data_IF_866621346599
#
_entry.id   IF_866621346599
#
_cell.length_a   1.000
_cell.length_b   1.000
_cell.length_c   1.000
_cell.angle_alpha   90.00
_cell.angle_beta   90.00
_cell.angle_gamma   90.00
#
_symmetry.space_group_name_H-M   'P 1'
#
loop_
_entity.id
_entity.type
_entity.pdbx_description
1 polymer ?
#
# COMPACT_ATOMS: atom_id res chain seq x y z
N UNK A 1 18.42 -17.50 9.10
CA UNK A 1 16.65 -17.92 8.96
C UNK A 1 16.58 -18.11 6.95
N UNK A 2 15.78 -18.95 6.95
CA UNK A 2 15.77 -19.07 5.36
C UNK A 2 14.37 -18.78 4.88
N UNK A 3 13.96 -17.82 4.12
CA UNK A 3 12.86 -17.09 3.97
C UNK A 3 12.32 -17.54 2.67
N UNK A 4 10.57 -17.88 2.96
CA UNK A 4 10.14 -17.77 1.48
C UNK A 4 9.32 -17.15 1.26
N UNK A 5 9.00 -16.00 0.23
CA UNK A 5 8.45 -15.00 0.14
C UNK A 5 7.25 -16.06 -1.10
N UNK A 6 5.82 -15.88 -0.75
CA UNK A 6 5.10 -16.28 -1.72
C UNK A 6 4.52 -15.12 -2.75
N UNK A 7 3.87 -14.57 -3.52
CA UNK A 7 2.99 -13.34 -4.58
C UNK A 7 2.62 -14.06 -5.55
N UNK A 8 1.03 -13.87 -5.26
CA UNK A 8 0.45 -14.28 -5.95
C UNK A 8 0.30 -13.77 -7.71
N UNK A 9 0.50 -12.20 -7.53
CA UNK A 9 1.51 -11.54 -9.14
C UNK A 9 3.01 -12.02 -9.78
N UNK A 10 2.95 -11.08 -10.81
CA UNK A 10 4.30 -11.27 -11.82
C UNK A 10 4.45 -10.24 -11.08
N UNK A 11 6.45 -10.01 -11.62
CA UNK A 11 7.42 -9.11 -11.07
C UNK A 11 7.32 -7.88 -11.85
N UNK A 12 7.54 -6.74 -11.29
CA UNK A 12 7.06 -5.53 -11.93
C UNK A 12 7.93 -4.90 -12.95
N UNK A 13 8.55 -5.92 -13.59
CA UNK A 13 8.87 -5.27 -14.95
C UNK A 13 8.70 -4.73 -15.91
N UNK A 14 7.13 -4.01 -15.98
CA UNK A 14 6.52 -3.95 -17.20
C UNK A 14 6.91 -2.19 -17.20
N UNK A 15 6.95 -1.70 -18.19
CA UNK A 15 7.38 -0.59 -18.10
C UNK A 15 6.31 0.57 -17.75
N UNK A 16 5.05 0.21 -18.03
CA UNK A 16 3.61 0.73 -17.38
C UNK A 16 4.30 0.98 -15.91
N UNK A 17 4.70 0.00 -15.06
CA UNK A 17 4.73 -0.20 -13.95
C UNK A 17 5.95 1.02 -13.06
N UNK A 18 7.08 1.08 -14.11
CA UNK A 18 7.95 1.72 -14.01
C UNK A 18 7.99 3.09 -13.78
N UNK A 19 7.20 3.43 -14.96
CA UNK A 19 6.47 5.02 -15.18
C UNK A 19 5.76 5.58 -14.39
N UNK A 20 5.79 6.77 -13.80
CA UNK A 20 5.22 7.45 -12.89
C UNK A 20 3.63 7.61 -13.47
N UNK A 21 3.66 8.20 -14.85
CA UNK A 21 2.42 8.50 -15.38
C UNK A 21 1.85 7.19 -15.50
N UNK A 22 2.21 6.29 -15.57
CA UNK A 22 1.58 4.58 -15.99
C UNK A 22 0.31 4.68 -15.09
N UNK A 23 0.65 5.30 -13.87
CA UNK A 23 -0.44 4.89 -12.57
C UNK A 23 -1.53 4.94 -12.92
N UNK A 24 -2.22 5.94 -13.81
CA UNK A 24 -3.97 6.16 -14.96
C UNK A 24 -4.50 5.14 -15.46
N UNK A 25 -3.24 4.03 -15.96
CA UNK A 25 -3.54 2.75 -17.22
C UNK A 25 -3.66 1.47 -15.69
N UNK A 26 -2.77 1.79 -14.67
CA UNK A 26 -2.66 0.77 -13.75
C UNK A 26 -4.26 0.15 -13.15
N UNK A 27 -4.47 1.59 -12.33
CA UNK A 27 -5.78 1.23 -11.69
C UNK A 27 -6.90 1.36 -12.47
N UNK A 28 -7.15 1.51 -13.79
CA UNK A 28 -8.76 1.34 -14.33
C UNK A 28 -9.01 0.34 -14.22
N UNK A 29 -9.04 -0.92 -14.62
CA UNK A 29 -9.06 -1.64 -14.79
C UNK A 29 -8.63 -3.60 -13.76
N UNK A 30 -9.66 -3.95 -13.83
CA UNK A 30 -8.60 -5.71 -13.50
C UNK A 30 -7.43 -6.12 -14.21
N UNK A 31 -6.49 -6.11 -14.01
CA UNK A 31 -5.59 -6.77 -15.01
C UNK A 31 -4.15 -7.48 -14.89
N UNK A 32 -3.23 -7.46 -15.34
CA UNK A 32 -1.70 -8.40 -14.76
C UNK A 32 -1.44 -7.58 -13.48
N UNK A 33 -1.42 -6.67 -12.65
CA UNK A 33 -0.89 -5.88 -11.73
C UNK A 33 -2.25 -5.09 -10.78
N UNK A 34 -2.99 -5.64 -11.19
CA UNK A 34 -4.38 -5.07 -10.29
C UNK A 34 -5.69 -5.96 -10.20
N UNK A 35 -6.03 -6.06 -8.79
CA UNK A 35 -6.79 -7.27 -8.74
C UNK A 35 -8.27 -7.12 -8.93
N UNK A 36 -8.38 -5.91 -9.17
CA UNK A 36 -9.80 -5.45 -9.68
C UNK A 36 -10.61 -5.18 -8.20
N UNK A 37 -10.66 -5.35 -7.52
CA UNK A 37 -12.35 -5.13 -6.47
C UNK A 37 -13.00 -4.35 -6.71
N UNK A 38 -14.39 -4.82 -6.12
CA UNK A 38 -15.17 -3.59 -6.18
C UNK A 38 -16.25 -3.68 -4.87
N UNK A 39 -16.54 -3.02 -4.28
CA UNK A 39 -17.28 -2.98 -2.87
C UNK A 39 -18.91 -3.44 -3.38
N UNK A 40 -19.03 -3.90 -2.33
CA UNK A 40 -20.75 -4.25 -2.12
C UNK A 40 -21.20 -2.92 -2.25
N UNK A 41 -22.50 -2.29 -2.35
CA UNK A 41 -22.88 -1.43 -2.63
C UNK A 41 -23.28 -0.60 -0.90
N UNK A 42 -22.83 0.73 -0.78
CA UNK A 42 -22.74 1.24 0.41
C UNK A 42 -23.72 2.10 0.46
N UNK A 43 -24.52 2.07 1.23
CA UNK A 43 -25.77 2.22 1.65
C UNK A 43 -26.02 3.80 1.97
N UNK A 44 -24.60 4.83 2.85
CA UNK A 44 -25.06 5.51 2.65
C UNK A 44 -24.02 6.41 1.75
N UNK A 45 -23.68 5.76 0.61
CA UNK A 45 -23.15 6.54 -0.66
C UNK A 45 -24.48 6.05 -1.81
N UNK A 46 -25.62 6.26 -1.45
CA UNK A 46 -26.30 6.06 -2.79
C UNK A 46 -26.76 4.90 -3.21
N UNK A 47 -26.22 3.65 -2.39
CA UNK A 47 -26.03 2.26 -3.20
C UNK A 47 -24.86 2.24 -4.43
N UNK A 48 -24.09 3.14 -4.24
CA UNK A 48 -22.98 3.04 -5.42
C UNK A 48 -22.00 1.85 -4.71
N UNK A 49 -21.34 0.79 -5.72
CA UNK A 49 -20.06 0.10 -5.62
C UNK A 49 -19.21 0.96 -6.12
N UNK A 50 -17.75 0.93 -5.38
CA UNK A 50 -16.79 1.49 -5.25
C UNK A 50 -15.94 1.00 -6.18
N UNK A 51 -14.88 1.41 -7.40
CA UNK A 51 -13.74 0.56 -7.72
C UNK A 51 -12.74 0.58 -6.55
N UNK A 52 -12.35 -0.27 -6.72
CA UNK A 52 -11.33 -0.32 -5.25
C UNK A 52 -9.89 -0.99 -6.09
N UNK A 53 -8.94 -0.37 -6.49
CA UNK A 53 -7.57 -0.92 -6.82
C UNK A 53 -6.82 -1.53 -5.94
N UNK A 54 -6.03 -2.53 -5.63
CA UNK A 54 -5.18 -3.04 -5.31
C UNK A 54 -4.16 -4.14 -6.05
N UNK A 55 -2.96 -3.69 -5.82
CA UNK A 55 -1.74 -4.10 -6.30
C UNK A 55 -1.60 -5.62 -6.58
N UNK A 56 -1.34 -6.36 -7.90
CA UNK A 56 -1.05 -7.68 -7.80
C UNK A 56 0.01 -7.55 -8.18
N UNK A 57 1.26 -8.37 -7.54
CA UNK A 57 2.87 -8.42 -8.06
C UNK A 57 4.03 -8.22 -6.87
N UNK A 58 5.16 -7.86 -7.32
CA UNK A 58 6.22 -7.45 -6.51
C UNK A 58 5.59 -5.85 -6.21
N UNK A 59 5.79 -6.09 -4.98
CA UNK A 59 5.82 -4.61 -4.32
C UNK A 59 4.04 -3.86 -4.11
N UNK A 60 3.16 -4.84 -4.65
CA UNK A 60 1.78 -5.43 -3.82
C UNK A 60 1.28 -3.45 -4.96
N UNK A 61 0.24 -2.70 -4.09
CA UNK A 61 0.13 -1.55 -4.42
C UNK A 61 0.95 -0.51 -4.41
N UNK A 62 2.01 -0.39 -3.98
CA UNK A 62 2.96 0.82 -4.12
C UNK A 62 3.92 0.59 -5.59
N UNK A 63 3.29 -0.91 -6.30
CA UNK A 63 3.68 -1.19 -7.56
C UNK A 63 2.20 -0.17 -8.89
N UNK A 64 1.36 0.24 -8.28
CA UNK A 64 0.55 0.91 -8.66
C UNK A 64 -0.12 2.51 -8.10
N UNK A 65 -0.04 2.41 -6.72
CA UNK A 65 -0.14 3.42 -6.13
C UNK A 65 -0.06 4.82 -7.14
N UNK A 66 -0.43 6.27 -6.71
CA UNK A 66 -0.09 7.78 -7.21
C UNK A 66 1.36 8.23 -6.73
N UNK A 67 2.28 7.39 -5.91
CA UNK A 67 3.28 7.70 -5.61
C UNK A 67 3.49 8.70 -4.44
N UNK A 68 2.41 9.25 -3.71
CA UNK A 68 2.17 10.14 -2.90
C UNK A 68 2.93 9.61 -1.14
N UNK A 69 4.00 10.19 -1.23
CA UNK A 69 4.57 10.04 0.51
C UNK A 69 3.93 10.52 1.86
N UNK A 70 3.25 9.94 2.74
CA UNK A 70 2.66 10.90 3.64
C UNK A 70 2.71 9.97 4.76
N UNK A 71 2.54 10.16 6.11
CA UNK A 71 2.53 9.08 7.01
C UNK A 71 1.19 9.55 7.66
N UNK A 72 1.15 8.59 8.59
CA UNK A 72 -0.49 8.64 9.45
C UNK A 72 -0.08 10.41 10.08
N UNK A 73 -1.05 10.83 10.81
CA UNK A 73 -1.15 11.80 11.84
C UNK A 73 -0.09 11.59 12.81
N UNK A 74 0.78 12.36 13.63
CA UNK A 74 1.16 11.64 15.50
C UNK A 74 0.14 11.48 16.23
N UNK A 75 -1.15 11.93 16.37
CA UNK A 75 -2.20 11.61 16.83
C UNK A 75 -2.74 9.93 16.19
N UNK A 76 -2.64 9.56 15.30
CA UNK A 76 -3.20 8.45 14.86
C UNK A 76 -2.37 7.31 15.91
N UNK A 77 -0.97 7.12 15.84
CA UNK A 77 -0.42 6.66 16.64
C UNK A 77 -0.32 6.41 18.37
N UNK A 78 -0.84 7.85 18.46
CA UNK A 78 -1.01 8.10 20.02
C UNK A 78 -1.67 7.51 20.42
N UNK A 79 -3.35 7.35 19.57
CA UNK A 79 -4.64 7.01 20.25
C UNK A 79 -4.63 5.70 19.54
N UNK A 80 -3.44 5.12 18.81
CA UNK A 80 -3.32 3.36 19.04
C UNK A 80 -2.73 3.13 20.54
N UNK A 81 -1.50 3.81 20.64
CA UNK A 81 -1.05 3.94 22.04
C UNK A 81 -1.78 3.72 23.28
N UNK A 82 -2.61 4.75 22.97
CA UNK A 82 -3.67 5.01 24.32
C UNK A 82 -4.39 3.66 24.28
N UNK A 83 -5.45 2.90 23.09
CA UNK A 83 -6.40 2.31 23.16
C UNK A 83 -5.40 1.14 23.55
N UNK A 84 -4.01 1.07 23.87
CA UNK A 84 -3.57 0.05 24.50
C UNK A 84 -2.31 -1.01 23.75
N UNK A 85 -2.33 -0.33 22.90
CA UNK A 85 -1.39 -0.94 21.72
C UNK A 85 -0.03 -0.39 22.01
N UNK A 86 1.00 -0.70 23.30
CA UNK A 86 2.36 -0.47 23.74
C UNK A 86 3.29 -0.49 22.45
N UNK A 87 4.07 0.08 22.30
CA UNK A 87 5.25 0.88 20.86
C UNK A 87 4.76 0.84 20.38
N UNK A 88 3.14 1.21 19.95
CA UNK A 88 2.56 1.93 18.69
C UNK A 88 2.39 3.44 18.83
N UNK A 89 2.97 4.53 19.75
CA UNK A 89 2.89 5.60 19.55
C UNK A 89 3.97 6.07 18.46
N UNK A 90 3.69 7.78 18.10
CA UNK A 90 4.46 8.45 17.28
C UNK A 90 6.14 8.31 17.81
N UNK A 91 6.15 8.60 18.56
CA UNK A 91 7.76 8.31 19.31
C UNK A 91 7.81 7.01 19.08
N UNK A 92 7.36 6.05 19.68
CA UNK A 92 7.67 4.48 19.11
C UNK A 92 8.54 4.01 17.44
N UNK A 93 7.25 5.11 16.70
CA UNK A 93 7.27 4.26 15.11
C UNK A 93 8.24 5.16 13.91
N UNK A 94 8.29 6.21 14.49
CA UNK A 94 8.90 7.43 14.05
C UNK A 94 10.57 6.81 13.97
N UNK A 95 10.86 6.18 14.20
CA UNK A 95 12.83 5.97 14.22
C UNK A 95 12.32 4.40 13.14
N UNK A 96 11.69 3.79 13.23
CA UNK A 96 11.16 2.84 12.07
C UNK A 96 10.97 3.51 10.48
N UNK A 97 10.01 4.87 10.34
CA UNK A 97 9.80 5.64 9.40
C UNK A 97 11.31 6.14 8.99
N UNK A 98 11.90 6.56 9.91
CA UNK A 98 13.43 7.04 9.52
C UNK A 98 14.20 6.21 8.75
N UNK A 99 14.23 5.21 9.51
CA UNK A 99 14.85 3.78 9.00
C UNK A 99 14.67 3.37 7.44
N UNK A 100 13.38 3.63 7.47
CA UNK A 100 12.61 2.89 5.96
C UNK A 100 13.16 3.90 4.95
N UNK A 101 13.13 5.28 5.58
CA UNK A 101 13.16 6.36 4.31
C UNK A 101 14.98 6.87 4.12
N UNK A 102 14.87 6.76 2.69
CA UNK A 102 16.01 7.43 1.84
C UNK A 102 16.10 8.81 1.35
N UNK A 103 15.39 9.89 2.14
CA UNK A 103 14.90 11.34 1.72
C UNK A 103 16.22 12.17 1.11
N UNK A 104 15.84 12.36 0.17
CA UNK A 104 17.06 13.37 -1.00
C UNK A 104 17.05 14.56 -0.25
N UNK A 105 16.44 15.20 0.68
CA UNK A 105 16.35 16.40 1.40
C UNK A 105 17.11 16.33 2.28
N UNK A 106 17.81 14.61 2.61
CA UNK A 106 18.80 14.56 4.33
C UNK A 106 18.10 14.27 5.66
N UNK A 107 19.03 13.97 6.51
CA UNK A 107 18.47 13.50 7.68
C UNK A 107 17.79 14.69 8.73
N UNK A 108 16.89 14.45 9.09
CA UNK A 108 16.50 15.17 10.27
C UNK A 108 15.38 14.90 11.55
N UNK A 109 14.95 15.55 12.16
CA UNK A 109 14.48 14.75 13.54
C UNK A 109 13.28 13.70 12.84
N UNK A 110 12.65 14.18 11.95
CA UNK A 110 11.60 13.39 11.18
C UNK A 110 12.08 12.79 10.16
N UNK A 111 13.07 12.89 9.53
CA UNK A 111 13.29 12.22 7.88
C UNK A 111 14.56 11.27 7.99
N UNK A 112 14.93 10.50 7.51
CA UNK A 112 16.03 9.35 7.03
C UNK A 112 16.54 9.89 5.84
N UNK A 113 17.57 9.56 5.60
CA UNK A 113 18.58 9.84 4.19
C UNK A 113 18.56 8.58 3.24
N UNK A 114 19.41 7.59 4.67
CA UNK A 114 19.48 6.50 3.95
C UNK A 114 19.45 5.01 3.75
N UNK A 115 17.74 5.22 4.09
CA UNK A 115 16.37 4.05 3.91
C UNK A 115 16.53 3.70 2.55
N UNK A 116 15.95 2.29 2.37
CA UNK A 116 15.65 1.99 1.08
C UNK A 116 14.90 2.39 0.15
N UNK A 117 13.35 3.46 0.87
CA UNK A 117 13.04 3.32 0.12
C UNK A 117 13.13 4.62 -0.29
N UNK A 118 13.00 5.44 -1.39
CA UNK A 118 13.93 6.42 -2.03
C UNK A 118 12.67 7.39 -1.88
N UNK A 119 12.47 8.76 -1.54
CA UNK A 119 11.84 9.74 -1.27
C UNK A 119 12.43 10.81 -1.82
N UNK A 120 11.45 11.42 -2.54
CA UNK A 120 12.40 13.11 -3.47
C UNK A 120 10.94 13.87 -3.64
N UNK A 121 11.37 15.27 -3.49
CA UNK A 121 10.23 16.55 -3.76
C UNK A 121 9.88 16.38 -5.34
N UNK A 122 9.26 16.77 -5.30
CA UNK A 122 8.37 16.84 -6.40
C UNK A 122 8.41 18.01 -7.32
N UNK A 123 9.22 17.46 -8.58
CA UNK A 123 9.84 18.48 -9.39
C UNK A 123 8.92 19.02 -9.98
N UNK A 124 7.65 19.11 -9.85
CA UNK A 124 6.34 19.88 -11.19
C UNK A 124 6.43 21.55 -10.49
N UNK A 125 6.73 22.37 -10.99
CA UNK A 125 6.74 23.80 -11.12
C UNK A 125 5.70 24.31 -11.70
N UNK A 126 4.12 23.96 -12.09
CA UNK A 126 3.61 24.26 -12.69
C UNK A 126 2.45 25.69 -12.23
N UNK A 127 2.24 26.61 -12.88
CA UNK A 127 1.87 27.78 -12.08
C UNK A 127 0.52 27.57 -11.32
N UNK A 128 -0.50 26.68 -11.68
CA UNK A 128 -1.26 25.87 -11.01
C UNK A 128 -0.92 25.85 -9.66
N UNK A 129 -0.08 24.99 -9.34
CA UNK A 129 0.58 24.40 -8.04
C UNK A 129 0.72 26.19 -7.27
N UNK A 130 1.30 26.95 -7.63
CA UNK A 130 1.22 28.10 -7.25
C UNK A 130 0.14 29.19 -6.60
N UNK A 131 -0.87 28.97 -8.07
CA UNK A 131 -1.58 29.75 -7.81
C UNK A 131 -2.77 29.18 -6.52
N UNK A 132 -2.71 27.60 -6.75
CA UNK A 132 -3.35 27.02 -5.24
C UNK A 132 -2.97 27.30 -3.82
N UNK A 133 -1.44 27.02 -3.62
CA UNK A 133 -1.23 27.26 -2.61
C UNK A 133 -1.24 29.01 -2.09
N UNK A 134 -1.15 29.64 -2.99
CA UNK A 134 -1.37 31.29 -2.61
C UNK A 134 -3.13 31.27 -2.16
N UNK A 135 -3.80 30.71 -2.70
CA UNK A 135 -5.45 30.34 -2.53
C UNK A 135 -5.64 30.01 -1.52
N UNK A 136 -4.54 28.92 -0.96
CA UNK A 136 -4.93 28.37 0.60
C UNK A 136 -4.21 29.68 1.72
N UNK A 137 -3.80 30.44 1.07
CA UNK A 137 -2.81 31.36 1.90
C UNK A 137 -4.19 32.71 1.92
N UNK A 138 -4.54 33.22 1.13
CA UNK A 138 -5.44 33.93 0.83
C UNK A 138 -7.00 33.40 1.81
N UNK A 139 -6.74 32.34 2.05
CA UNK A 139 -8.62 31.96 2.50
C UNK A 139 -7.84 31.70 4.18
N UNK A 140 -6.92 31.96 4.30
CA UNK A 140 -6.30 32.22 5.81
C UNK A 140 -5.99 30.28 6.39
N UNK A 141 -5.55 29.69 5.57
CA UNK A 141 -4.96 28.33 6.04
C UNK A 141 -3.29 28.51 5.90
N UNK A 142 -2.95 27.89 6.79
CA UNK A 142 -1.75 27.64 6.94
C UNK A 142 -0.47 26.87 5.76
N UNK A 143 0.51 27.61 5.55
CA UNK A 143 1.61 26.99 4.62
C UNK A 143 2.51 25.94 5.07
N UNK A 144 2.25 24.72 4.87
CA UNK A 144 3.62 23.67 5.04
C UNK A 144 4.82 23.51 4.09
N UNK A 145 5.99 23.13 4.41
CA UNK A 145 6.83 22.55 3.72
C UNK A 145 7.04 21.49 4.17
N UNK A 146 6.61 20.77 4.54
CA UNK A 146 6.53 19.24 5.04
C UNK A 146 5.96 18.56 5.94
N UNK A 147 4.63 17.60 5.01
CA UNK A 147 3.69 16.79 5.66
C UNK A 147 4.12 16.06 6.34
N UNK A 148 5.60 15.43 6.28
CA UNK A 148 6.05 14.48 7.23
C UNK A 148 6.71 14.97 8.63
N UNK A 149 7.10 16.58 8.87
CA UNK A 149 7.92 17.33 9.45
C UNK A 149 6.94 17.46 10.85
N UNK A 150 6.98 18.41 11.42
CA UNK A 150 6.43 18.79 12.91
C UNK A 150 5.03 18.87 12.58
N UNK A 151 4.83 19.74 11.89
CA UNK A 151 2.95 20.10 11.41
C UNK A 151 2.59 19.55 9.88
N UNK A 152 1.63 18.76 10.01
CA UNK A 152 0.54 17.98 9.00
C UNK A 152 -0.18 19.06 8.30
N UNK A 153 -0.68 19.94 9.26
CA UNK A 153 -1.82 20.39 8.32
C UNK A 153 -1.36 21.86 7.90
N UNK A 154 -1.81 22.02 6.88
CA UNK A 154 -1.52 23.31 5.67
C UNK A 154 -1.72 23.08 4.91
N UNK A 155 -1.39 23.85 3.68
CA UNK A 155 -1.08 23.66 2.15
C UNK A 155 0.84 23.59 1.74
N UNK A 156 0.42 22.75 1.14
CA UNK A 156 1.98 22.14 0.81
C UNK A 156 2.67 21.09 -0.51
N UNK A 157 3.26 20.74 -0.85
CA UNK A 157 3.46 19.94 -1.90
C UNK A 157 4.36 18.39 -1.17
N UNK A 158 3.65 17.79 -1.75
CA UNK A 158 3.94 16.34 -1.53
C UNK A 158 4.89 15.77 -2.04
N UNK A 159 5.88 14.70 -1.03
CA UNK A 159 7.05 13.78 -1.08
C UNK A 159 6.53 12.83 -2.29
N UNK A 160 6.93 12.36 -3.08
CA UNK A 160 6.86 10.99 -3.60
C UNK A 160 8.11 10.16 -3.69
N UNK A 161 7.29 8.84 -3.41
CA UNK A 161 8.56 7.40 -3.99
C UNK A 161 8.84 7.64 -5.25
N UNK A 162 9.58 8.44 -5.80
CA UNK A 162 9.79 8.39 -7.12
C UNK A 162 11.58 8.45 -7.44
N UNK A 163 12.79 8.12 -7.92
CA UNK A 163 13.96 8.09 -7.99
C UNK A 163 14.59 7.83 -9.26
N UNK A 164 15.10 8.46 -9.67
CA UNK A 164 15.75 9.56 -11.08
C UNK A 164 14.65 9.20 -12.09
N UNK A 165 13.97 9.54 -12.06
CA UNK A 165 12.40 9.46 -13.04
C UNK A 165 11.62 8.56 -12.88
N UNK A 166 11.71 7.54 -12.59
CA UNK A 166 11.14 5.66 -11.87
C UNK A 166 10.53 5.94 -10.66
N UNK A 167 9.30 5.18 -10.82
CA UNK A 167 8.58 4.41 -9.12
C UNK A 167 9.38 4.23 -8.71
N UNK A 168 9.27 4.28 -7.52
CA UNK A 168 10.49 3.48 -6.26
C UNK A 168 8.80 2.47 -5.37
N UNK A 169 9.01 1.43 -5.53
CA UNK A 169 7.77 0.95 -4.92
C UNK A 169 8.68 -0.10 -4.00
N UNK A 170 8.32 -0.44 -2.87
CA UNK A 170 8.59 -1.36 -2.28
C UNK A 170 9.78 -2.70 -2.38
N UNK A 171 8.87 -3.27 -3.85
CA UNK A 171 9.83 -4.23 -4.50
C UNK A 171 11.30 -3.49 -4.79
N UNK A 172 11.55 -2.00 -5.54
CA UNK A 172 11.98 -1.62 -5.18
C UNK A 172 13.23 -1.32 -4.39
N UNK A 173 12.74 -1.23 -3.57
CA UNK A 173 13.61 -0.73 -2.04
C UNK A 173 14.14 -1.82 -1.48
N UNK A 174 13.24 -2.77 -1.40
CA UNK A 174 13.56 -3.55 -0.35
C UNK A 174 13.93 -5.36 -0.78
N UNK A 175 13.04 -5.44 -2.45
CA UNK A 175 13.13 -6.74 -2.95
C UNK A 175 13.95 -7.18 -3.73
N UNK A 176 13.42 -6.18 -4.95
CA UNK A 176 15.00 -6.21 -6.12
C UNK A 176 16.47 -6.24 -5.73
N UNK A 177 16.74 -5.61 -4.53
CA UNK A 177 18.66 -5.34 -4.60
C UNK A 177 18.51 -6.81 -3.15
N UNK A 178 18.26 -7.94 -3.22
CA UNK A 178 18.50 -8.78 -2.42
C UNK A 178 17.96 -10.24 -2.79
N UNK A 179 17.22 -10.12 -4.05
CA UNK A 179 17.19 -11.01 -4.96
C UNK A 179 17.92 -11.55 -5.90
N UNK A 180 18.65 -13.04 -5.92
CA UNK A 180 19.75 -13.44 -6.34
C UNK A 180 20.86 -12.97 -5.85
N UNK A 181 20.82 -12.44 -4.83
CA UNK A 181 21.78 -12.35 -3.71
C UNK A 181 21.98 -12.59 -2.41
N UNK A 182 21.13 -13.14 -2.13
CA UNK A 182 20.83 -13.65 -0.69
C UNK A 182 20.54 -15.45 -1.09
N UNK A 183 21.49 -16.00 -0.77
CA UNK A 183 20.86 -17.54 -0.43
C UNK A 183 19.66 -18.23 0.11
N UNK A 184 19.48 -17.89 1.36
CA UNK A 184 18.42 -17.88 1.95
C UNK A 184 17.21 -17.18 2.09
N UNK A 185 16.54 -16.99 0.34
CA UNK A 185 15.70 -15.75 -0.18
C UNK A 185 14.67 -17.10 -1.27
N UNK A 186 14.07 -17.22 -1.04
CA UNK A 186 13.12 -17.74 -2.08
C UNK A 186 12.19 -17.22 -2.23
N UNK A 187 11.82 -16.96 -3.80
CA UNK A 187 10.93 -16.06 -4.19
C UNK A 187 9.63 -16.38 -5.16
N UNK A 188 8.75 -17.66 -4.55
CA UNK A 188 7.43 -17.87 -5.38
C UNK A 188 6.57 -16.41 -6.53
N UNK A 189 7.18 -16.52 -7.24
CA UNK A 189 5.47 -15.43 -8.06
C UNK A 189 4.73 -16.43 -8.95
N UNK A 190 3.82 -15.32 -8.99
CA UNK A 190 2.13 -16.10 -9.55
C UNK A 190 1.80 -17.33 -9.15
N UNK A 191 2.18 -17.41 -7.49
CA UNK A 191 1.17 -18.16 -6.12
C UNK A 191 0.88 -17.78 -5.44
N UNK A 192 -0.84 -18.38 -5.53
CA UNK A 192 -1.63 -17.66 -4.82
C UNK A 192 -1.91 -18.71 -3.10
N UNK A 193 -1.69 -18.11 -2.19
CA UNK A 193 -1.94 -18.69 -1.29
C UNK A 193 -3.44 -18.56 -0.82
N UNK A 194 -3.86 -20.08 -0.63
CA UNK A 194 -5.22 -20.20 -0.56
C UNK A 194 -5.64 -20.25 1.04
N UNK A 195 -4.70 -20.76 1.75
CA UNK A 195 -5.16 -21.31 2.86
C UNK A 195 -3.61 -21.17 3.99
N UNK A 196 -3.70 -20.67 4.86
CA UNK A 196 -2.88 -20.75 6.19
C UNK A 196 -2.97 -21.76 7.23
N UNK A 197 -1.72 -23.55 6.46
CA UNK A 197 -2.15 -24.53 7.53
C UNK A 197 -1.79 -24.08 9.20
N UNK A 198 -2.93 -25.12 9.77
CA UNK A 198 -3.00 -25.09 11.40
C UNK A 198 -2.76 -26.49 12.14
N UNK A 199 -1.85 -26.10 12.45
CA UNK A 199 -2.05 -27.53 13.60
C UNK A 199 -1.86 -27.45 15.12
N UNK A 200 -2.92 -27.80 15.62
CA UNK A 200 -2.83 -27.72 17.26
C UNK A 200 -3.03 -25.93 17.80
N UNK A 201 -3.64 -24.80 16.94
CA UNK A 201 -3.44 -23.56 16.95
C UNK A 201 -2.39 -22.99 16.64
N UNK A 202 -1.17 -23.98 15.88
CA UNK A 202 -0.43 -22.97 15.65
C UNK A 202 -0.43 -23.13 14.06
N UNK A 203 0.31 -21.38 13.42
CA UNK A 203 0.79 -21.89 12.06
C UNK A 203 2.04 -22.86 11.81
N UNK A 204 1.74 -23.58 10.91
CA UNK A 204 3.13 -24.10 10.06
C UNK A 204 3.20 -24.57 8.51
N UNK A 205 2.42 -23.48 7.94
CA UNK A 205 2.88 -23.80 6.52
C UNK A 205 1.87 -22.64 5.94
N UNK A 206 1.46 -22.59 4.68
CA UNK A 206 0.68 -22.17 3.54
C UNK A 206 0.44 -23.25 2.26
N UNK A 207 -0.41 -23.00 2.07
CA UNK A 207 -1.33 -24.08 0.65
C UNK A 207 -1.26 -23.16 -0.29
N UNK A 208 -0.24 -23.25 -1.17
CA UNK A 208 -0.11 -22.59 -2.40
C UNK A 208 -0.70 -23.37 -3.57
N UNK A 209 -1.53 -22.12 -4.57
CA UNK A 209 -1.88 -22.39 -6.07
C UNK A 209 -1.21 -21.76 -6.74
N UNK A 210 -0.20 -22.32 -7.60
CA UNK A 210 0.76 -21.74 -9.01
C UNK A 210 0.04 -21.81 -10.25
N UNK A 211 -0.39 -21.00 -10.48
CA UNK A 211 -0.74 -20.86 -11.97
C UNK A 211 -2.07 -21.59 -11.94
N UNK A 212 -2.73 -21.36 -13.77
CA UNK A 212 -4.42 -22.08 -13.84
C UNK A 212 -4.45 -23.55 -13.65
N UNK A 213 -4.93 -24.50 -12.74
CA UNK A 213 -5.31 -25.89 -12.98
C UNK A 213 -3.89 -26.86 -12.46
N UNK A 214 -3.02 -26.26 -11.58
CA UNK A 214 -2.50 -26.57 -10.79
C UNK A 214 -3.09 -27.21 -9.27
N UNK A 215 -2.67 -28.42 -9.18
CA UNK A 215 -2.36 -29.21 -7.61
C UNK A 215 -2.29 -27.50 -6.47
N UNK A 216 -2.78 -27.94 -5.27
CA UNK A 216 -1.83 -26.95 -4.24
C UNK A 216 -1.14 -27.65 -3.81
N UNK A 217 0.12 -26.98 -3.36
CA UNK A 217 0.87 -27.29 -2.70
C UNK A 217 0.92 -26.82 -1.35
N UNK A 218 1.93 -27.50 -0.52
CA UNK A 218 2.04 -26.87 0.54
C UNK A 218 3.55 -26.85 0.92
N UNK A 219 3.44 -25.62 1.74
CA UNK A 219 5.00 -25.12 2.08
C UNK A 219 5.10 -24.72 3.33
N UNK A 220 5.50 -25.54 3.89
CA UNK A 220 6.10 -25.56 5.61
C UNK A 220 6.71 -24.68 6.30
N UNK A 221 6.43 -24.11 7.58
CA UNK A 221 7.41 -22.99 8.06
C UNK A 221 7.75 -23.44 9.36
N UNK A 222 8.75 -23.85 9.80
CA UNK A 222 9.61 -24.19 11.17
C UNK A 222 9.27 -23.18 11.94
N UNK A 223 9.05 -21.75 12.00
CA UNK A 223 9.57 -20.92 12.96
C UNK A 223 7.93 -19.89 12.79
N UNK A 224 7.84 -19.07 11.69
CA UNK A 224 6.53 -18.41 11.95
C UNK A 224 5.81 -18.66 10.03
N UNK A 225 4.91 -17.89 9.97
CA UNK A 225 4.37 -17.21 8.66
C UNK A 225 3.51 -16.24 8.82
N UNK A 226 4.53 -15.07 8.37
CA UNK A 226 3.54 -13.71 8.07
C UNK A 226 3.10 -13.38 6.95
N UNK A 227 1.70 -12.53 7.37
CA UNK A 227 0.91 -12.36 6.58
C UNK A 227 0.59 -11.00 6.01
N UNK A 228 1.23 -10.54 5.12
CA UNK A 228 0.97 -9.35 4.12
C UNK A 228 0.50 -9.06 2.98
N UNK A 229 -0.68 -9.69 3.11
CA UNK A 229 -1.45 -9.54 1.48
C UNK A 229 -2.04 -8.26 1.39
N UNK A 230 -1.96 -7.25 2.36
CA UNK A 230 -2.90 -6.39 2.05
C UNK A 230 -4.21 -6.14 3.18
N UNK A 231 -4.59 -5.26 2.98
CA UNK A 231 -5.52 -5.28 3.92
C UNK A 231 -7.09 -5.77 3.87
N UNK A 232 -7.12 -5.92 2.53
CA UNK A 232 -8.43 -6.83 2.00
C UNK A 232 -7.91 -8.47 2.34
N UNK A 233 -6.99 -8.59 1.01
CA UNK A 233 -6.33 -10.12 1.56
C UNK A 233 -6.00 -10.71 2.61
N UNK A 234 -5.12 -9.99 3.74
CA UNK A 234 -5.07 -10.56 5.04
C UNK A 234 -6.13 -11.22 5.79
N UNK A 235 -6.67 -10.28 6.28
CA UNK A 235 -8.48 -10.99 6.70
C UNK A 235 -9.10 -12.11 5.90
N UNK A 236 -9.24 -11.94 4.76
CA UNK A 236 -9.67 -12.84 3.76
C UNK A 236 -8.46 -14.31 4.14
N UNK A 237 -7.52 -14.24 4.40
CA UNK A 237 -7.06 -15.46 4.05
C UNK A 237 -6.99 -16.19 5.38
N UNK A 238 -7.06 -14.70 6.65
CA UNK A 238 -7.13 -15.63 7.98
C UNK A 238 -8.51 -16.20 7.68
N UNK A 239 -9.22 -15.88 7.24
CA UNK A 239 -11.50 -16.47 7.32
C UNK A 239 -11.02 -17.40 6.50
N UNK A 240 -10.53 -17.88 5.46
CA UNK A 240 -10.36 -18.67 4.73
C UNK A 240 -9.56 -20.11 5.36
N UNK A 241 -8.78 -19.74 6.44
CA UNK A 241 -7.83 -20.83 7.29
C UNK A 241 -8.59 -21.11 9.09
N UNK A 242 -10.05 -20.70 8.79
CA UNK A 242 -10.88 -20.71 10.05
C UNK A 242 -10.43 -19.91 10.83
N UNK A 243 -9.83 -18.96 10.68
CA UNK A 243 -9.32 -17.69 11.84
C UNK A 243 -10.49 -16.43 11.87
N UNK A 244 -11.49 -16.32 12.41
CA UNK A 244 -12.66 -15.56 12.54
C UNK A 244 -13.86 -15.58 13.26
N UNK A 245 -14.76 -14.82 13.21
CA UNK A 245 -16.04 -14.95 13.57
C UNK A 245 -16.57 -16.44 13.06
N UNK A 246 -17.24 -17.25 14.61
CA UNK A 246 -17.58 -18.66 13.66
C UNK A 246 -19.06 -18.63 13.08
N UNK A 247 -20.12 -17.66 13.30
CA UNK A 247 -21.07 -17.68 12.94
C UNK A 247 -20.91 -17.01 11.46
N UNK A 248 -19.66 -16.35 11.27
CA UNK A 248 -19.44 -15.84 9.66
C UNK A 248 -18.66 -17.41 9.09
N UNK A 249 -17.57 -17.73 9.36
CA UNK A 249 -17.41 -18.85 9.04
C UNK A 249 -18.24 -20.40 8.60
N UNK A 250 -19.05 -20.40 9.57
CA UNK A 250 -19.87 -21.75 9.21
C UNK A 250 -21.22 -21.10 8.54
N UNK A 251 -21.24 -19.84 7.72
CA UNK A 251 -21.91 -19.67 6.14
C UNK A 251 -21.10 -20.32 4.96
N UNK A 252 -20.44 -20.42 5.29
CA UNK A 252 -19.35 -20.86 4.08
C UNK A 252 -18.67 -22.09 4.55
N UNK A 253 -19.29 -23.13 5.62
CA UNK A 253 -18.57 -24.05 5.95
C UNK A 253 -17.15 -24.40 5.99
N UNK A 254 -16.48 -23.14 6.43
CA UNK A 254 -15.17 -22.75 6.92
C UNK A 254 -15.45 -23.50 8.78
N UNK A 255 -14.93 -24.53 8.99
CA UNK A 255 -14.56 -25.13 10.53
C UNK A 255 -13.76 -23.74 11.04
N UNK A 256 -13.99 -22.95 12.45
CA UNK A 256 -13.60 -22.60 13.25
C UNK A 256 -12.34 -23.13 13.66
N UNK A 257 -10.89 -22.38 13.20
CA UNK A 257 -9.90 -23.33 13.93
C UNK A 257 -9.76 -22.21 15.25
N UNK A 258 -9.74 -20.68 15.06
CA UNK A 258 -9.55 -19.97 16.10
C UNK A 258 -10.43 -18.95 16.15
N UNK A 259 -10.65 -18.77 16.93
CA UNK A 259 -12.24 -18.16 17.40
C UNK A 259 -11.41 -16.57 17.66
N UNK A 260 -11.75 -15.69 16.77
CA UNK A 260 -11.11 -13.79 16.45
C UNK A 260 -12.56 -13.66 15.35
N UNK A 261 -13.24 -12.80 15.99
CA UNK A 261 -14.80 -12.16 15.71
C UNK A 261 -14.13 -10.86 14.98
N UNK A 262 -13.07 -10.50 15.08
CA UNK A 262 -12.53 -8.94 14.60
C UNK A 262 -11.86 -8.87 13.71
N UNK A 263 -11.72 -9.85 12.92
CA UNK A 263 -11.19 -10.59 11.24
C UNK A 263 -11.93 -10.26 10.18
N UNK A 264 -11.79 -9.19 9.62
CA UNK A 264 -12.06 -8.52 8.55
C UNK A 264 -13.73 -7.63 8.58
N UNK A 265 -13.07 -7.30 9.96
CA UNK A 265 -14.27 -5.98 10.82
C UNK A 265 -13.85 -4.96 10.15
N UNK A 266 -14.34 -3.84 10.25
CA UNK A 266 -13.67 -1.82 10.90
C UNK A 266 -13.25 -1.45 9.90
N UNK A 267 -13.29 -2.51 8.68
CA UNK A 267 -12.41 -1.71 7.36
C UNK A 267 -12.69 -0.04 7.32
N UNK A 268 -11.95 0.70 6.99
CA UNK A 268 -12.36 2.17 7.47
C UNK A 268 -10.83 2.91 5.97
N UNK A 269 -11.24 3.36 5.80
CA UNK A 269 -10.28 4.48 4.19
C UNK A 269 -11.02 5.75 4.34
N UNK A 270 -9.89 6.70 3.52
CA UNK A 270 -9.80 7.53 3.20
C UNK A 270 -10.96 8.38 3.20
N UNK A 271 -12.14 9.19 3.21
CA UNK A 271 -13.05 9.60 2.68
C UNK A 271 -12.00 10.89 1.05
N UNK A 272 -12.23 10.92 -0.19
CA UNK A 272 -11.67 11.44 -1.07
C UNK A 272 -12.85 12.13 -1.45
N UNK A 273 -12.93 13.08 -2.14
CA UNK A 273 -13.91 14.36 -2.97
C UNK A 273 -13.05 15.01 -3.78
N UNK A 274 -13.29 14.88 -5.05
CA UNK A 274 -12.61 15.71 -6.23
C UNK A 274 -13.53 16.39 -6.84
N UNK A 275 -12.61 17.88 -6.79
CA UNK A 275 -13.73 19.21 -7.04
C UNK A 275 -12.63 19.40 -8.35
N UNK A 276 -13.65 19.51 -9.44
CA UNK A 276 -13.24 19.41 -10.71
C UNK A 276 -13.50 20.89 -11.41
N UNK A 277 -12.50 21.67 -11.73
CA UNK A 277 -12.31 23.01 -12.55
C UNK A 277 -12.42 22.95 -13.84
N UNK A 278 -13.29 23.75 -14.93
CA UNK A 278 -12.89 23.90 -16.14
C UNK A 278 -11.75 24.90 -16.35
N UNK A 279 -10.83 25.50 -16.72
CA UNK A 279 -9.62 25.89 -17.05
C UNK A 279 -9.48 26.87 -18.49
N UNK A 280 -9.67 28.11 -18.19
CA UNK A 280 -9.59 29.13 -19.10
C UNK A 280 -8.61 29.05 -20.22
N UNK A 281 -7.40 28.30 -19.66
CA UNK A 281 -5.80 28.49 -20.16
C UNK A 281 -5.26 27.23 -20.31
N UNK A 282 -4.87 26.64 -20.94
CA UNK A 282 -4.12 25.27 -20.88
C UNK A 282 -3.04 24.99 -20.33
N UNK A 283 -3.03 25.17 -19.31
CA UNK A 283 -2.02 25.02 -18.27
C UNK A 283 -2.27 23.74 -17.37
N UNK A 284 -3.28 23.13 -17.51
CA UNK A 284 -3.40 21.75 -17.13
C UNK A 284 -2.50 20.89 -17.38
N UNK A 285 -2.31 19.50 -16.55
CA UNK A 285 -1.87 18.36 -16.90
C UNK A 285 -2.85 17.86 -17.90
N UNK A 286 -3.76 17.85 -17.96
CA UNK A 286 -4.31 17.87 -19.41
C UNK A 286 -4.08 17.89 -20.84
N UNK A 287 -3.11 19.43 -20.75
CA UNK A 287 -2.63 19.44 -22.59
C UNK A 287 -1.82 18.61 -22.15
N UNK A 288 -0.87 18.62 -21.91
CA UNK A 288 0.63 17.81 -21.38
C UNK A 288 0.42 16.64 -22.49
N UNK A 289 -0.95 16.00 -21.85
CA UNK A 289 -0.99 14.38 -22.15
C UNK A 289 -1.44 14.32 -23.71
N UNK A 290 -1.88 15.37 -24.29
CA UNK A 290 -2.26 15.48 -26.04
C UNK A 290 -0.97 15.37 -26.73
N UNK A 291 0.33 15.34 -26.25
CA UNK A 291 1.41 15.65 -27.15
C UNK A 291 2.26 14.35 -26.90
N UNK A 292 1.36 13.09 -26.26
CA UNK A 292 2.53 11.78 -26.00
C UNK A 292 0.74 10.53 -26.96
N UNK A 293 0.58 11.47 -28.31
CA UNK A 293 0.07 10.37 -29.28
C UNK A 293 0.46 10.28 -30.38
#
# INVERSE_FOLDING_TARGET
IKVCLVEAGKKDNALMVRMPAGVGNLIKAEGAYNWGFWTEPQKHMNGRKLWWPRGKGWGGSSSINGMIYIRGHARDYDQWAQMGLRGWSFADVLPYFRKSEGYEGGDSAYHGASGPLKVSESPLSSPIYRAFLQAGEQAGYASTKDFNGAEQEGFGRYQRTIHKGERWSASYGYLRPIVGVRDNLTVISTGLVTRILMEKGRATGVEVVEGKGRLAQEIHASSEVIVCAGAVQSPQLLQLSGIGNPDHLGRFDIKTEVKSPNVGQNLQDHLDLTVIHEMTQPISAYSMQKGLK
#
